data_IF_035784693222
#
_entry.id   IF_035784693222
#
_cell.length_a   1.000
_cell.length_b   1.000
_cell.length_c   1.000
_cell.angle_alpha   90.00
_cell.angle_beta   90.00
_cell.angle_gamma   90.00
#
_symmetry.space_group_name_H-M   'P 1'
#
loop_
_entity.id
_entity.type
_entity.pdbx_description
1 polymer ?
#
# COMPACT_ATOMS: atom_id res chain seq x y z
N UNK A 1 6.57 2.66 1.68
CA UNK A 1 6.05 2.48 2.53
C UNK A 1 5.56 3.59 2.72
N UNK A 2 4.15 4.41 3.66
CA UNK A 2 4.39 5.66 3.50
C UNK A 2 3.75 5.81 4.84
N UNK A 3 3.92 7.05 5.49
CA UNK A 3 3.47 7.45 7.06
C UNK A 3 2.13 8.25 7.09
N UNK A 4 0.88 8.12 7.08
CA UNK A 4 0.04 9.14 7.71
C UNK A 4 -0.75 9.29 8.71
N UNK A 5 -1.11 10.46 9.59
CA UNK A 5 -1.95 10.86 10.79
C UNK A 5 -3.22 10.26 10.28
N UNK A 6 -3.81 9.44 11.34
CA UNK A 6 -5.14 8.68 11.26
C UNK A 6 -6.10 9.17 12.18
N UNK A 7 -7.44 9.77 11.54
CA UNK A 7 -8.27 10.79 12.63
C UNK A 7 -8.59 9.60 13.72
N UNK A 8 -9.00 8.86 13.27
CA UNK A 8 -10.02 7.60 13.84
C UNK A 8 -9.20 6.84 14.91
N UNK A 9 -8.25 7.09 14.46
CA UNK A 9 -6.83 5.97 15.44
C UNK A 9 -6.23 7.21 16.60
N UNK A 10 -6.05 8.21 15.97
CA UNK A 10 -5.35 9.22 16.52
C UNK A 10 -4.07 9.37 16.64
N UNK A 11 -3.32 8.93 15.61
CA UNK A 11 -1.74 8.09 15.75
C UNK A 11 -1.39 8.11 14.22
N UNK A 12 -0.30 8.35 14.34
CA UNK A 12 0.83 7.94 12.47
C UNK A 12 0.67 6.84 12.63
N UNK A 13 -0.10 5.84 11.33
CA UNK A 13 0.21 5.12 10.88
C UNK A 13 1.34 4.65 9.66
N UNK A 14 2.26 3.34 9.80
CA UNK A 14 2.60 2.95 8.59
C UNK A 14 2.01 2.24 7.38
N UNK A 15 1.90 2.33 6.52
CA UNK A 15 0.66 1.39 5.28
C UNK A 15 1.43 2.17 4.15
N UNK A 16 0.79 0.96 3.23
CA UNK A 16 0.75 0.58 1.72
C UNK A 16 0.15 2.27 1.62
N UNK A 17 1.33 2.45 -0.08
CA UNK A 17 0.77 3.09 -0.70
C UNK A 17 -0.39 2.57 -0.87
N UNK A 18 -1.80 3.30 -0.92
CA UNK A 18 -2.87 3.14 -1.33
C UNK A 18 -4.09 4.48 -1.91
N UNK A 19 -4.77 3.95 -2.64
CA UNK A 19 -6.09 5.06 -2.94
C UNK A 19 -7.28 4.31 -3.59
N UNK A 20 -8.27 5.14 -3.48
CA UNK A 20 -9.40 4.81 -4.55
C UNK A 20 -8.96 4.88 -5.82
N UNK A 21 -9.60 3.90 -6.71
CA UNK A 21 -9.74 3.76 -8.61
C UNK A 21 -10.66 4.43 -8.86
N UNK A 22 -10.66 5.11 -9.62
CA UNK A 22 -11.32 6.66 -10.30
C UNK A 22 -12.24 5.55 -11.30
N UNK A 23 -13.36 6.21 -11.52
CA UNK A 23 -14.66 5.60 -12.39
C UNK A 23 -14.26 5.74 -13.53
N UNK A 24 -14.13 4.15 -14.08
CA UNK A 24 -13.96 3.91 -15.59
C UNK A 24 -12.33 3.60 -15.25
N UNK A 25 -11.62 3.86 -13.93
CA UNK A 25 -10.00 2.96 -13.89
C UNK A 25 -9.69 1.70 -13.89
N UNK A 26 -9.00 0.94 -14.38
CA UNK A 26 -8.81 -0.13 -13.66
C UNK A 26 -7.25 0.04 -12.62
N UNK A 27 -7.81 -1.04 -12.33
CA UNK A 27 -7.30 -1.48 -10.41
C UNK A 27 -5.80 -1.17 -11.19
N UNK A 28 -5.38 -1.59 -11.65
CA UNK A 28 -3.67 -1.62 -11.67
C UNK A 28 -3.09 -0.18 -12.22
N UNK A 29 -3.79 0.25 -12.69
CA UNK A 29 -3.51 1.94 -13.62
C UNK A 29 -3.86 2.47 -12.10
N UNK A 30 -4.66 2.48 -11.80
CA UNK A 30 -5.06 3.31 -10.48
C UNK A 30 -4.06 3.47 -9.27
N UNK A 31 -2.89 1.69 -9.20
CA UNK A 31 -2.24 1.77 -8.31
C UNK A 31 -0.82 1.94 -8.44
N UNK A 32 -0.65 2.20 -9.90
CA UNK A 32 0.65 2.68 -10.85
C UNK A 32 0.48 4.60 -10.18
N UNK A 33 -0.52 5.17 -10.34
CA UNK A 33 -1.31 6.34 -10.57
C UNK A 33 -0.45 6.95 -8.71
N UNK A 34 -1.56 6.11 -7.99
CA UNK A 34 -1.17 6.57 -6.60
C UNK A 34 0.63 6.08 -6.14
N UNK A 35 0.78 5.50 -6.79
CA UNK A 35 2.23 5.66 -6.43
C UNK A 35 3.17 6.20 -6.60
N UNK A 36 3.02 6.92 -8.22
CA UNK A 36 3.64 7.93 -8.29
C UNK A 36 3.28 9.12 -7.80
N UNK A 37 1.73 9.50 -7.65
CA UNK A 37 1.20 10.36 -7.17
C UNK A 37 1.88 11.08 -5.48
N UNK A 38 1.80 9.80 -4.34
CA UNK A 38 2.34 9.77 -3.59
C UNK A 38 3.61 10.04 -2.95
N UNK A 39 4.79 9.00 -3.89
CA UNK A 39 6.04 8.71 -3.94
C UNK A 39 6.81 9.58 -4.78
N UNK A 40 6.56 9.02 -6.33
CA UNK A 40 7.29 9.40 -7.19
C UNK A 40 8.04 8.34 -7.81
N UNK A 41 7.44 7.21 -7.23
CA UNK A 41 8.13 6.10 -7.57
C UNK A 41 7.12 5.51 -8.75
N UNK A 42 7.71 4.96 -9.88
CA UNK A 42 6.95 4.51 -11.03
C UNK A 42 7.84 3.40 -11.69
N UNK A 43 7.33 3.14 -12.85
CA UNK A 43 7.66 1.71 -14.02
C UNK A 43 7.67 0.71 -13.35
N UNK A 44 9.02 -0.02 -13.53
CA UNK A 44 9.13 -1.66 -12.47
C UNK A 44 8.42 -2.59 -13.29
N UNK A 45 8.13 -3.77 -12.34
CA UNK A 45 6.97 -4.85 -13.03
C UNK A 45 5.96 -5.44 -12.29
N UNK A 46 4.96 -5.63 -12.38
CA UNK A 46 3.56 -5.40 -11.76
C UNK A 46 2.98 -6.85 -11.95
N UNK A 47 2.86 -7.18 -10.69
CA UNK A 47 1.97 -8.31 -10.40
C UNK A 47 0.66 -8.01 -9.30
N UNK A 48 -0.41 -8.28 -9.43
CA UNK A 48 -1.11 -8.58 -8.71
C UNK A 48 -1.02 -9.95 -7.99
N UNK A 49 -1.46 -9.43 -6.21
CA UNK A 49 -0.84 -10.36 -5.46
C UNK A 49 -1.96 -10.87 -4.79
N UNK A 50 -3.01 -10.32 -4.07
CA UNK A 50 -4.40 -10.51 -4.01
C UNK A 50 -5.69 -10.02 -3.98
N UNK A 51 -6.70 -10.28 -4.19
CA UNK A 51 -7.78 -9.23 -4.27
C UNK A 51 -8.44 -9.95 -2.74
N UNK A 52 -9.20 -8.90 -2.11
CA UNK A 52 -10.06 -9.04 -0.73
C UNK A 52 -11.18 -7.98 -0.39
N UNK A 53 -11.74 -8.34 0.27
CA UNK A 53 -12.89 -7.54 0.40
C UNK A 53 -12.49 -7.16 2.15
N UNK A 54 -12.55 -5.46 2.31
CA UNK A 54 -12.42 -4.49 3.26
C UNK A 54 -13.10 -5.31 4.23
N UNK A 55 -14.14 -4.79 4.00
CA UNK A 55 -15.26 -4.96 4.93
C UNK A 55 -16.58 -5.69 4.18
N UNK A 56 -16.66 -6.84 4.03
CA UNK A 56 -18.31 -7.76 3.58
C UNK A 56 -19.04 -7.34 4.24
N UNK A 57 -19.11 -6.87 5.73
CA UNK A 57 -20.62 -7.06 6.63
C UNK A 57 -20.88 -5.76 6.41
N UNK A 58 -20.41 -4.49 5.31
CA UNK A 58 -20.90 -3.12 5.42
C UNK A 58 -20.77 -2.96 4.04
N UNK A 59 -20.08 -3.15 3.11
CA UNK A 59 -19.48 -3.15 1.56
C UNK A 59 -19.40 -4.03 0.74
N UNK A 60 -19.69 -3.55 -0.39
CA UNK A 60 -19.26 -4.54 -1.66
C UNK A 60 -17.76 -4.34 -2.49
N UNK A 61 -17.00 -2.92 -2.15
CA UNK A 61 -16.00 -3.09 -2.42
C UNK A 61 -15.00 -4.09 -2.16
N UNK A 62 -14.08 -4.28 -3.39
CA UNK A 62 -12.73 -4.74 -3.24
C UNK A 62 -11.23 -3.88 -3.04
N UNK A 63 -10.60 -4.56 -2.20
CA UNK A 63 -9.00 -4.06 -1.97
C UNK A 63 -8.60 -5.06 -3.33
N UNK A 64 -7.47 -4.34 -4.22
CA UNK A 64 -6.69 -4.79 -4.91
C UNK A 64 -5.22 -4.41 -4.63
N UNK A 65 -4.38 -5.70 -4.31
CA UNK A 65 -3.41 -5.49 -4.07
C UNK A 65 -2.30 -5.88 -4.79
N UNK A 66 -1.22 -4.83 -5.67
CA UNK A 66 -0.57 -5.51 -6.24
C UNK A 66 1.43 -5.33 -5.84
N UNK A 67 2.26 -6.19 -6.01
CA UNK A 67 3.52 -5.70 -5.64
C UNK A 67 4.01 -5.57 -7.18
N UNK A 68 4.78 -4.31 -6.51
CA UNK A 68 6.19 -3.53 -7.82
C UNK A 68 6.96 -4.00 -7.76
N UNK A 69 8.14 -4.12 -8.60
CA UNK A 69 9.17 -4.77 -8.39
C UNK A 69 10.38 -3.44 -9.20
N UNK A 70 11.77 -3.66 -8.57
CA UNK A 70 12.24 -2.52 -10.09
C UNK A 70 11.83 -1.83 -10.09
N UNK A 71 10.95 -0.69 -9.39
CA UNK A 71 10.43 0.69 -9.15
C UNK A 71 11.70 1.62 -9.41
N UNK A 72 11.26 3.04 -9.95
CA UNK A 72 12.53 3.96 -9.96
C UNK A 72 11.62 5.08 -9.71
N UNK A 73 12.78 5.98 -8.72
CA UNK A 73 12.55 7.62 -8.34
C UNK A 73 12.31 8.56 -9.83
N UNK A 74 10.86 8.31 -10.30
CA UNK A 74 10.64 9.02 -11.32
C UNK A 74 10.43 10.67 -11.40
N UNK A 75 9.95 11.42 -10.06
CA UNK A 75 9.69 12.58 -9.56
C UNK A 75 9.65 12.71 -8.20
N UNK A 76 9.09 14.39 -8.12
CA UNK A 76 9.00 14.37 -6.86
C UNK A 76 7.21 13.84 -6.28
N UNK A 77 6.94 14.35 -5.11
CA UNK A 77 5.52 13.07 -4.73
C UNK A 77 4.28 14.58 -4.97
N UNK A 78 3.95 13.96 -5.41
CA UNK A 78 2.36 14.94 -6.02
C UNK A 78 1.25 15.36 -4.99
N UNK A 79 1.02 15.54 -3.82
CA UNK A 79 0.25 15.31 -3.56
C UNK A 79 -0.92 16.57 -3.32
N UNK A 80 -2.26 16.21 -2.46
CA UNK A 80 -2.96 17.10 -2.69
C UNK A 80 -2.78 18.34 -1.58
N UNK A 81 -4.24 19.38 -1.93
CA UNK A 81 -3.83 20.22 -0.28
C UNK A 81 -3.87 19.29 1.25
N UNK A 82 -4.69 18.15 0.62
CA UNK A 82 -5.37 17.56 2.18
C UNK A 82 -4.39 16.33 2.71
N UNK A 83 -3.60 16.21 1.90
CA UNK A 83 -2.69 15.42 2.39
C UNK A 83 -1.12 15.55 2.73
N UNK A 84 -1.20 14.59 3.96
CA UNK A 84 0.65 14.84 4.54
C UNK A 84 0.67 13.31 4.81
N UNK A 85 1.69 13.08 3.91
CA UNK A 85 2.05 11.41 3.83
C UNK A 85 3.92 11.64 2.97
N UNK A 86 4.24 11.15 4.68
CA UNK A 86 5.62 11.16 4.31
C UNK A 86 6.33 9.02 3.70
N UNK A 87 7.04 9.56 3.17
CA UNK A 87 7.72 7.75 2.19
C UNK A 87 8.43 7.77 3.14
N UNK A 88 8.18 6.65 3.63
CA UNK A 88 9.71 5.70 4.43
C UNK A 88 9.92 4.29 3.55
N UNK A 89 11.17 4.43 3.84
CA UNK A 89 11.79 3.04 3.17
C UNK A 89 12.45 2.15 4.19
N UNK A 90 11.91 0.74 4.35
CA UNK A 90 12.31 -0.31 4.89
C UNK A 90 13.19 -1.57 4.01
N UNK A 91 13.96 -2.34 4.95
CA UNK A 91 14.48 -3.57 4.49
C UNK A 91 13.15 -4.47 4.79
N UNK A 92 13.12 -5.57 3.77
CA UNK A 92 12.27 -6.79 4.07
C UNK A 92 12.36 -7.52 5.30
N UNK A 93 13.53 -6.89 6.24
CA UNK A 93 13.81 -7.95 7.37
C UNK A 93 12.72 -6.97 8.42
N UNK A 94 13.17 -5.38 8.42
CA UNK A 94 12.34 -4.72 9.56
C UNK A 94 10.72 -4.65 8.81
N UNK A 95 10.67 -4.91 7.65
CA UNK A 95 8.74 -4.45 7.42
C UNK A 95 8.41 -6.44 7.85
N UNK A 96 9.34 -7.04 7.83
CA UNK A 96 8.28 -8.22 8.67
C UNK A 96 8.74 -8.02 10.23
N UNK A 97 9.38 -7.96 10.55
CA UNK A 97 9.99 -7.79 11.91
C UNK A 97 8.47 -6.71 12.50
N UNK A 98 8.19 -5.73 12.04
CA UNK A 98 7.14 -4.76 12.23
C UNK A 98 5.53 -5.79 11.67
N UNK A 99 5.91 -6.40 10.92
CA UNK A 99 4.13 -7.28 10.89
C UNK A 99 4.39 -8.08 12.09
N UNK A 100 5.19 -8.89 12.45
CA UNK A 100 5.14 -9.67 13.20
C UNK A 100 4.71 -8.95 14.73
N UNK A 101 5.26 -7.59 14.88
CA UNK A 101 5.06 -7.30 16.18
C UNK A 101 3.59 -6.09 16.01
N UNK A 102 3.30 -6.75 15.35
CA UNK A 102 1.57 -6.08 14.83
C UNK A 102 1.99 -4.56 15.01
N UNK A 103 2.80 -3.50 14.20
CA UNK A 103 2.77 -2.72 13.13
C UNK A 103 2.03 -2.13 12.87
N UNK A 104 2.04 -2.91 11.71
CA UNK A 104 0.85 -2.27 10.67
C UNK A 104 -0.13 -2.98 11.55
N UNK A 105 -0.96 -1.92 11.23
CA UNK A 105 -2.29 -1.54 12.02
C UNK A 105 -3.71 -1.88 11.37
N UNK A 106 -3.57 -1.37 10.31
CA UNK A 106 -4.65 -1.72 9.54
C UNK A 106 -4.85 -3.48 8.44
N UNK A 107 -5.75 -3.87 8.90
CA UNK A 107 -6.22 -5.28 8.66
C UNK A 107 -5.61 -5.14 6.73
N UNK A 108 -6.35 -4.17 5.98
CA UNK A 108 -5.98 -4.22 4.49
C UNK A 108 -4.77 -3.83 4.12
N UNK A 109 -3.84 -3.19 5.12
CA UNK A 109 -2.91 -2.73 4.63
C UNK A 109 -1.80 -4.52 5.14
N UNK A 110 -2.32 -5.31 6.26
CA UNK A 110 -1.53 -6.28 6.95
C UNK A 110 -1.44 -7.44 5.96
N UNK A 111 -2.61 -7.90 5.36
CA UNK A 111 -3.34 -9.18 4.66
C UNK A 111 -2.03 -9.34 3.38
N UNK A 112 -2.28 -8.26 2.69
CA UNK A 112 -1.65 -8.22 1.37
C UNK A 112 0.24 -8.33 2.07
N UNK A 113 0.84 -7.74 2.75
CA UNK A 113 2.10 -7.71 3.89
C UNK A 113 2.73 -9.47 3.80
N UNK A 114 1.38 -9.87 4.54
CA UNK A 114 1.11 -11.56 5.46
C UNK A 114 1.10 -12.43 3.87
N UNK A 115 1.08 -12.30 3.15
CA UNK A 115 0.99 -13.18 1.52
C UNK A 115 2.06 -12.94 1.10
N UNK A 116 2.39 -11.51 0.79
CA UNK A 116 4.41 -11.40 0.36
C UNK A 116 5.12 -11.95 1.32
N UNK A 117 4.87 -12.00 2.63
CA UNK A 117 6.25 -12.94 3.49
C UNK A 117 5.96 -14.56 3.46
N UNK A 118 4.62 -14.41 3.07
CA UNK A 118 4.66 -16.35 2.99
C UNK A 118 5.35 -16.63 1.33
N UNK A 119 5.28 -15.76 0.13
CA UNK A 119 5.76 -16.05 -0.94
C UNK A 119 6.82 -16.29 -0.46
N UNK A 120 7.69 -15.28 -0.12
CA UNK A 120 9.52 -15.48 0.17
C UNK A 120 9.81 -16.04 0.87
N UNK A 121 8.60 -17.04 1.86
CA UNK A 121 9.21 -17.95 2.55
C UNK A 121 8.92 -19.56 1.50
N UNK A 122 7.98 -19.58 0.93
CA UNK A 122 7.54 -20.88 0.24
C UNK A 122 6.55 -21.02 0.77
N UNK A 123 5.76 -20.73 1.41
CA UNK A 123 4.41 -20.86 2.01
C UNK A 123 3.29 -20.44 0.80
#
# INVERSE_FOLDING_TARGET
>A
MVEQYRHALGEVLTELVAGCVEEGEDPLEGARRELLEETGYGNGQWQLLTVLSPNAAANNNLSYSYLATDVEKLSEQHLDSTEDIEVKLFTEEELFDMLRGDKIRQATMAAPLWKYYAMKHGL
#
